data_IF_802587186538
#
_entry.id   IF_802587186538
#
_cell.length_a   1.000
_cell.length_b   1.000
_cell.length_c   1.000
_cell.angle_alpha   90.00
_cell.angle_beta   90.00
_cell.angle_gamma   90.00
#
_symmetry.space_group_name_H-M   'P 1'
#
loop_
_entity.id
_entity.type
_entity.pdbx_description
1 polymer ?
#
# COMPACT_ATOMS: atom_id res chain seq x y z
N UNK A 1 21.58 -10.50 -2.22
CA UNK A 1 22.13 -10.11 -3.52
C UNK A 1 23.13 -10.45 -4.42
N UNK A 2 24.48 -10.87 -3.83
CA UNK A 2 25.72 -11.87 -4.60
C UNK A 2 24.96 -12.86 -5.50
N UNK A 3 23.81 -13.67 -5.15
CA UNK A 3 23.34 -14.66 -6.26
C UNK A 3 22.90 -13.70 -7.41
N UNK A 4 21.79 -12.77 -7.36
CA UNK A 4 20.94 -12.24 -8.07
C UNK A 4 22.03 -11.25 -9.15
N UNK A 5 23.21 -10.65 -8.67
CA UNK A 5 24.43 -9.82 -9.30
C UNK A 5 24.99 -11.17 -9.96
N UNK A 6 25.55 -12.01 -9.50
CA UNK A 6 26.31 -12.92 -10.33
C UNK A 6 25.69 -13.24 -11.40
N UNK A 7 24.19 -14.17 -11.55
CA UNK A 7 23.39 -14.50 -12.37
C UNK A 7 22.87 -13.72 -13.48
N UNK A 8 22.40 -12.17 -12.93
CA UNK A 8 21.74 -11.74 -14.06
C UNK A 8 22.79 -10.59 -14.17
N UNK A 9 23.54 -10.33 -13.72
CA UNK A 9 24.56 -9.36 -14.32
C UNK A 9 25.55 -9.60 -14.84
N UNK A 10 26.35 -10.74 -13.99
CA UNK A 10 28.41 -11.53 -14.46
C UNK A 10 27.86 -12.57 -15.53
N UNK A 11 27.01 -13.16 -15.34
CA UNK A 11 26.88 -14.63 -16.09
C UNK A 11 26.12 -14.27 -17.49
N UNK A 12 24.75 -13.75 -17.32
CA UNK A 12 24.02 -12.82 -18.21
C UNK A 12 24.32 -11.40 -18.47
N UNK A 13 23.99 -10.56 -19.67
CA UNK A 13 23.77 -9.81 -20.09
C UNK A 13 22.15 -9.37 -19.57
N UNK A 14 22.58 -8.20 -18.39
CA UNK A 14 21.71 -7.92 -17.93
C UNK A 14 19.91 -6.55 -18.65
N UNK A 15 19.52 -7.89 -19.26
CA UNK A 15 18.54 -7.11 -20.80
C UNK A 15 17.48 -6.85 -20.34
N UNK A 16 16.92 -7.65 -19.24
CA UNK A 16 15.38 -7.30 -18.73
C UNK A 16 15.53 -5.68 -17.96
N UNK A 17 14.15 -5.00 -18.11
CA UNK A 17 13.98 -4.08 -17.63
C UNK A 17 14.61 -3.73 -16.43
N UNK A 18 14.11 -4.78 -15.10
CA UNK A 18 14.36 -4.82 -13.74
C UNK A 18 15.74 -4.72 -13.64
N UNK A 19 16.98 -5.35 -14.38
CA UNK A 19 18.16 -5.42 -14.50
C UNK A 19 18.64 -4.19 -15.12
N UNK A 20 18.19 -3.48 -16.25
CA UNK A 20 18.66 -2.25 -17.00
C UNK A 20 18.08 -1.44 -16.09
N UNK A 21 17.40 -1.15 -15.16
CA UNK A 21 17.00 -0.04 -14.13
C UNK A 21 17.95 0.18 -12.98
N UNK A 22 18.75 -1.02 -12.49
CA UNK A 22 19.51 -1.37 -11.56
C UNK A 22 21.06 -0.40 -12.18
N UNK A 23 21.24 -1.13 -13.78
CA UNK A 23 22.61 -0.62 -13.97
C UNK A 23 22.20 1.07 -14.83
N UNK A 24 20.94 1.29 -15.03
CA UNK A 24 20.71 3.12 -15.28
C UNK A 24 20.74 3.71 -13.92
N UNK A 25 20.18 3.55 -12.99
CA UNK A 25 20.68 3.99 -11.53
C UNK A 25 22.15 4.15 -10.99
N UNK A 26 22.63 3.30 -11.14
CA UNK A 26 24.32 3.07 -10.80
C UNK A 26 24.75 3.95 -11.58
N UNK A 27 24.42 4.10 -13.35
CA UNK A 27 24.90 4.78 -14.11
C UNK A 27 24.82 6.57 -13.82
N UNK A 28 23.58 6.98 -13.58
CA UNK A 28 22.84 7.96 -13.21
C UNK A 28 23.77 8.62 -11.42
N UNK A 29 24.21 7.67 -10.86
CA UNK A 29 24.86 8.04 -9.51
C UNK A 29 26.52 8.59 -9.94
N UNK A 30 26.64 8.16 -10.80
CA UNK A 30 28.58 8.28 -11.72
C UNK A 30 29.31 7.40 -11.32
N UNK A 31 28.33 6.01 -11.09
CA UNK A 31 29.60 4.51 -10.62
C UNK A 31 29.55 3.99 -12.21
N UNK A 32 30.26 4.46 -13.22
CA UNK A 32 30.89 4.26 -14.32
C UNK A 32 31.54 3.30 -14.27
N UNK A 33 33.17 3.44 -13.85
CA UNK A 33 33.75 2.42 -13.62
C UNK A 33 33.28 0.78 -12.77
N UNK A 34 32.46 1.31 -11.60
CA UNK A 34 32.61 -0.21 -10.98
C UNK A 34 31.48 -0.59 -11.61
N UNK A 35 30.19 -0.04 -12.59
CA UNK A 35 29.03 -1.56 -13.13
C UNK A 35 30.84 -1.51 -14.76
N UNK A 36 31.40 -0.65 -15.42
CA UNK A 36 32.74 -1.46 -16.06
C UNK A 36 32.80 -2.72 -15.60
N UNK A 37 33.48 -2.72 -14.59
CA UNK A 37 34.37 -3.91 -13.70
C UNK A 37 33.36 -4.69 -13.38
N UNK A 38 31.84 -5.01 -13.20
CA UNK A 38 30.72 -5.40 -12.57
C UNK A 38 31.40 -5.65 -11.28
N UNK A 39 31.59 -4.38 -10.30
CA UNK A 39 32.13 -4.57 -9.09
C UNK A 39 31.39 -4.39 -8.12
N UNK A 40 30.82 -5.60 -7.19
CA UNK A 40 29.50 -5.56 -6.32
C UNK A 40 29.91 -4.66 -5.42
N UNK A 41 31.30 -5.24 -4.90
CA UNK A 41 31.93 -4.63 -3.32
C UNK A 41 32.18 -2.88 -3.81
N UNK A 42 32.96 -2.89 -4.49
CA UNK A 42 33.08 -1.04 -4.70
C UNK A 42 31.79 -0.32 -4.78
N UNK A 43 30.67 -0.99 -5.70
CA UNK A 43 29.60 -0.22 -5.74
C UNK A 43 29.01 -0.23 -4.04
N UNK A 44 29.07 -0.72 -3.39
CA UNK A 44 28.89 -1.16 -1.86
C UNK A 44 29.47 0.29 -0.76
N UNK A 45 31.07 -0.25 -1.26
CA UNK A 45 32.15 0.86 -0.30
C UNK A 45 31.14 2.10 -0.45
N UNK A 46 30.77 2.50 -2.29
CA UNK A 46 30.80 3.66 -2.59
C UNK A 46 29.39 4.56 -1.52
N UNK A 47 28.18 3.20 -2.03
CA UNK A 47 27.22 3.54 -0.76
C UNK A 47 26.72 3.80 0.76
N UNK A 48 28.21 2.97 0.95
CA UNK A 48 28.47 3.11 2.46
C UNK A 48 29.09 4.55 2.88
N UNK A 49 29.69 5.07 1.84
CA UNK A 49 29.85 6.66 2.16
C UNK A 49 28.96 7.86 2.06
N UNK A 50 28.15 7.25 1.81
CA UNK A 50 26.88 8.75 1.45
C UNK A 50 25.71 8.33 2.70
N UNK A 51 25.80 9.89 3.00
CA UNK A 51 24.56 10.14 4.49
C UNK A 51 23.15 10.21 4.04
N UNK A 52 22.51 9.94 4.78
CA UNK A 52 21.10 9.09 3.92
C UNK A 52 19.98 10.52 3.60
N UNK A 53 20.23 11.19 4.42
CA UNK A 53 19.09 12.52 3.86
C UNK A 53 19.50 13.19 2.86
N UNK A 54 21.18 13.51 2.50
CA UNK A 54 21.86 13.79 1.72
C UNK A 54 21.67 13.21 0.19
N UNK A 55 21.78 11.90 0.73
CA UNK A 55 21.80 10.76 -0.94
C UNK A 55 19.98 10.89 -1.28
N UNK A 56 19.48 10.73 0.01
CA UNK A 56 17.82 10.87 -0.95
C UNK A 56 17.50 11.89 -1.79
N UNK A 57 17.79 13.27 -0.98
CA UNK A 57 17.52 14.56 -1.30
C UNK A 57 18.55 14.29 -2.92
N UNK A 58 19.74 14.11 -3.24
CA UNK A 58 20.39 13.51 -4.38
C UNK A 58 19.40 12.86 -5.36
N UNK A 59 19.11 11.59 -4.82
CA UNK A 59 18.38 11.03 -5.48
C UNK A 59 16.62 11.49 -6.34
N UNK A 60 16.20 12.41 -5.47
CA UNK A 60 15.24 13.35 -5.52
C UNK A 60 15.56 14.12 -6.75
N UNK A 61 16.48 14.78 -6.96
CA UNK A 61 16.86 16.09 -7.61
C UNK A 61 17.55 15.23 -9.10
N UNK A 62 18.29 14.15 -9.02
CA UNK A 62 18.47 13.22 -10.29
C UNK A 62 17.40 12.59 -11.40
N UNK A 63 16.86 12.22 -10.21
CA UNK A 63 15.01 11.62 -10.77
C UNK A 63 14.17 12.78 -11.06
N UNK A 64 14.39 13.93 -10.92
CA UNK A 64 13.24 15.21 -11.12
C UNK A 64 12.18 15.14 -10.46
N UNK A 65 12.12 14.34 -9.32
CA UNK A 65 10.89 14.24 -8.52
C UNK A 65 10.78 15.85 -8.00
N UNK A 66 9.26 16.26 -8.34
CA UNK A 66 8.62 17.39 -6.96
C UNK A 66 8.18 16.70 -5.95
N UNK A 67 7.64 15.35 -5.73
CA UNK A 67 7.47 14.95 -4.76
C UNK A 67 7.20 13.44 -4.29
N UNK A 68 6.92 12.65 -3.42
CA UNK A 68 6.94 11.52 -3.15
C UNK A 68 5.67 11.04 -2.63
N UNK A 69 4.66 10.53 -2.75
CA UNK A 69 3.56 10.10 -2.04
C UNK A 69 3.84 8.41 -1.28
N UNK A 70 4.18 8.30 -0.29
CA UNK A 70 4.02 6.96 0.59
C UNK A 70 3.02 6.57 1.17
N UNK A 71 2.84 5.41 1.20
CA UNK A 71 1.66 4.44 1.05
C UNK A 71 1.79 3.96 3.03
N UNK A 72 0.91 4.36 3.40
CA UNK A 72 0.77 4.27 5.10
C UNK A 72 -0.12 3.59 5.64
N UNK A 73 -0.01 1.78 5.65
CA UNK A 73 -1.35 0.58 6.16
C UNK A 73 -1.10 1.15 7.53
N UNK A 74 -2.35 1.11 8.27
CA UNK A 74 -2.24 0.81 9.66
C UNK A 74 -2.81 -0.45 10.27
N UNK A 75 -3.17 -1.15 9.03
CA UNK A 75 -3.44 -3.10 9.34
C UNK A 75 -1.96 -3.69 9.28
N UNK A 76 -0.68 -3.09 8.49
CA UNK A 76 0.21 -4.15 7.99
C UNK A 76 1.48 -4.53 9.27
N UNK A 77 1.61 -3.65 10.55
CA UNK A 77 2.26 -4.12 11.44
C UNK A 77 2.10 -2.80 12.67
N UNK A 78 2.24 -2.97 13.48
CA UNK A 78 1.95 -1.80 15.29
C UNK A 78 3.27 -0.72 14.55
N UNK A 79 4.31 -1.06 14.17
CA UNK A 79 4.96 0.49 13.83
C UNK A 79 4.32 1.36 12.48
N UNK A 80 3.70 0.67 11.47
CA UNK A 80 2.89 1.41 10.80
C UNK A 80 1.66 1.98 11.05
N UNK A 81 1.03 0.90 12.31
CA UNK A 81 -0.14 1.67 12.67
C UNK A 81 0.09 2.88 13.49
N UNK A 82 1.02 2.77 14.44
CA UNK A 82 2.03 3.87 15.18
C UNK A 82 2.19 4.97 13.95
N UNK A 83 2.94 5.00 13.21
CA UNK A 83 3.07 5.89 11.87
C UNK A 83 1.96 6.78 11.26
N UNK A 84 0.98 5.62 11.48
CA UNK A 84 -0.44 6.42 11.20
C UNK A 84 -1.29 7.28 11.72
N UNK A 85 -0.67 6.99 13.14
CA UNK A 85 -2.16 7.69 14.27
C UNK A 85 -1.56 9.12 14.64
N UNK A 86 0.36 8.52 14.37
CA UNK A 86 1.35 9.79 15.34
C UNK A 86 2.48 9.90 14.30
N UNK A 87 2.43 10.49 12.72
CA UNK A 87 3.62 10.39 11.85
C UNK A 87 4.46 10.87 12.36
N UNK A 88 5.84 10.85 11.50
CA UNK A 88 7.25 11.60 11.90
C UNK A 88 7.27 12.77 11.03
N UNK A 89 7.56 13.61 11.49
CA UNK A 89 7.89 14.97 10.85
C UNK A 89 8.35 14.37 9.34
N UNK A 90 7.54 14.81 8.61
CA UNK A 90 7.59 14.77 7.10
C UNK A 90 8.71 15.41 6.29
N UNK A 91 10.10 14.90 5.41
CA UNK A 91 10.40 16.19 5.02
C UNK A 91 9.79 16.66 3.83
N UNK A 92 10.34 17.84 3.60
CA UNK A 92 9.16 18.90 2.52
C UNK A 92 8.77 17.93 1.23
N UNK A 93 9.43 17.27 0.73
CA UNK A 93 8.65 16.59 -0.58
C UNK A 93 8.04 15.60 -0.72
N UNK A 94 7.83 14.92 1.21
CA UNK A 94 6.95 13.48 1.00
C UNK A 94 5.56 13.94 1.84
N UNK A 95 4.67 13.37 1.04
CA UNK A 95 3.24 13.09 1.31
C UNK A 95 2.85 12.02 1.86
N UNK A 96 1.96 12.10 1.92
CA UNK A 96 1.26 10.34 2.37
C UNK A 96 -0.12 10.08 1.80
N UNK A 97 -0.42 8.85 2.09
CA UNK A 97 -1.21 7.94 1.18
C UNK A 97 -2.18 6.89 2.20
N UNK A 98 -3.19 6.80 2.49
CA UNK A 98 -3.34 5.52 3.42
C UNK A 98 -4.38 4.80 2.43
N UNK A 99 -3.19 3.80 2.98
CA UNK A 99 -3.05 2.26 2.37
C UNK A 99 -4.09 1.14 3.33
N UNK A 100 -5.22 0.52 2.41
CA UNK A 100 -6.45 -0.11 3.53
C UNK A 100 -6.68 -1.82 2.53
N UNK A 101 -5.82 -1.72 2.11
CA UNK A 101 -5.77 -3.39 1.30
C UNK A 101 -5.95 -4.10 2.03
N UNK A 102 -5.65 -4.21 3.31
CA UNK A 102 -6.48 -5.84 4.57
C UNK A 102 -7.66 -5.59 4.63
N UNK A 103 -8.83 -4.28 4.54
CA UNK A 103 -10.00 -4.43 4.41
C UNK A 103 -10.71 -5.23 3.11
N UNK A 104 -10.19 -5.33 2.00
CA UNK A 104 -10.64 -5.01 0.59
C UNK A 104 -9.99 -6.88 0.63
N UNK A 105 -9.17 -7.43 1.16
CA UNK A 105 -8.50 -8.60 1.19
C UNK A 105 -8.99 -9.32 1.94
N UNK A 106 -9.84 -8.77 2.80
CA UNK A 106 -10.23 -9.45 3.80
C UNK A 106 -9.10 -9.99 5.17
N UNK A 107 -8.34 -9.63 5.47
CA UNK A 107 -7.60 -9.44 6.63
C UNK A 107 -7.71 -9.52 7.75
N UNK A 108 -9.01 -9.51 7.90
CA UNK A 108 -9.85 -9.42 9.20
C UNK A 108 -8.91 -9.58 10.75
N UNK A 109 -8.50 -10.61 11.11
CA UNK A 109 -7.12 -10.57 11.95
C UNK A 109 -6.62 -9.44 12.33
N UNK A 110 -5.60 -9.09 11.31
CA UNK A 110 -4.56 -7.99 10.99
C UNK A 110 -5.44 -6.64 11.36
N UNK A 111 -6.76 -6.44 10.85
CA UNK A 111 -7.94 -5.24 11.11
C UNK A 111 -8.21 -5.53 12.58
N UNK A 112 -8.80 -6.35 12.91
CA UNK A 112 -8.93 -6.50 14.57
C UNK A 112 -7.88 -6.10 15.57
N UNK A 113 -7.02 -7.02 15.24
CA UNK A 113 -5.59 -6.43 16.31
C UNK A 113 -5.28 -4.78 16.25
N UNK A 114 -5.38 -4.56 15.15
CA UNK A 114 -5.11 -2.79 14.48
C UNK A 114 -5.64 -2.00 15.17
N UNK A 115 -7.01 -2.66 15.08
CA UNK A 115 -8.42 -1.81 16.23
C UNK A 115 -8.35 -1.69 17.65
N UNK A 116 -8.05 -2.58 17.81
CA UNK A 116 -7.81 -3.03 19.81
C UNK A 116 -6.37 -2.44 19.78
N UNK A 117 -5.46 -2.29 19.17
CA UNK A 117 -4.26 -1.95 19.59
C UNK A 117 -4.16 -0.14 19.52
N UNK A 118 -5.03 0.10 18.83
CA UNK A 118 -5.55 2.05 18.23
C UNK A 118 -6.91 2.31 19.82
N UNK A 119 -6.98 1.05 20.57
CA UNK A 119 -8.01 1.90 21.38
C UNK A 119 -9.78 1.70 20.86
N UNK A 120 -10.05 0.91 19.74
CA UNK A 120 -11.07 0.69 19.26
C UNK A 120 -12.09 -0.90 19.59
N UNK A 121 -12.53 -0.72 19.46
CA UNK A 121 -13.44 -2.19 19.37
C UNK A 121 -13.44 -2.94 17.95
N UNK A 122 -12.78 -3.99 17.68
CA UNK A 122 -12.54 -4.56 16.77
C UNK A 122 -14.39 -5.03 15.78
N UNK A 123 -14.86 -3.74 15.44
CA UNK A 123 -15.92 -4.11 14.78
C UNK A 123 -16.05 -3.00 13.73
N UNK A 124 -16.80 -2.73 12.61
CA UNK A 124 -16.44 -1.81 11.51
C UNK A 124 -16.77 -0.79 11.90
N UNK A 125 -17.70 -0.33 12.67
CA UNK A 125 -17.08 1.16 13.46
C UNK A 125 -16.63 1.74 14.07
N UNK A 126 -15.92 0.72 14.73
CA UNK A 126 -14.12 0.92 15.70
C UNK A 126 -13.12 1.14 14.16
N UNK A 127 -13.27 0.33 13.29
CA UNK A 127 -12.49 0.49 12.14
C UNK A 127 -12.48 2.09 11.75
N UNK A 128 -13.96 2.28 11.34
CA UNK A 128 -13.90 3.70 10.75
C UNK A 128 -13.25 4.84 11.75
N UNK A 129 -13.70 4.79 12.68
CA UNK A 129 -13.22 5.69 13.91
C UNK A 129 -11.68 5.64 13.50
N UNK A 130 -11.08 4.35 13.54
CA UNK A 130 -9.62 3.98 13.43
C UNK A 130 -8.98 5.30 12.53
N UNK A 131 -9.96 4.52 11.00
CA UNK A 131 -9.35 5.36 9.94
C UNK A 131 -9.42 6.87 9.93
N UNK A 132 -10.28 7.35 10.53
CA UNK A 132 -10.98 8.43 10.58
C UNK A 132 -9.35 9.01 12.08
N UNK A 133 -9.18 8.60 12.05
CA UNK A 133 -8.18 9.01 13.32
C UNK A 133 -6.86 9.34 12.43
N UNK A 134 -6.86 8.17 11.38
CA UNK A 134 -4.96 8.18 10.61
C UNK A 134 -5.60 8.96 9.81
N UNK A 135 -6.77 9.40 9.01
CA UNK A 135 -6.49 10.58 8.11
C UNK A 135 -6.19 12.20 8.91
N UNK A 136 -7.00 12.33 9.88
CA UNK A 136 -6.85 13.54 10.84
C UNK A 136 -4.96 13.97 11.09
N UNK A 137 -4.14 12.52 11.44
CA UNK A 137 -2.82 12.85 11.50
C UNK A 137 -2.27 13.20 10.71
N UNK A 138 -2.66 11.70 9.72
CA UNK A 138 -1.60 11.66 8.15
C UNK A 138 -1.93 12.91 7.18
N UNK A 139 -3.41 13.81 6.70
CA UNK A 139 -3.29 14.36 6.22
C UNK A 139 -3.21 13.67 3.98
N UNK A 140 -3.61 12.46 4.00
CA UNK A 140 -2.98 11.59 3.26
C UNK A 140 -4.01 12.63 1.73
N UNK A 141 -2.97 12.42 0.56
CA UNK A 141 -3.71 13.31 -0.40
C UNK A 141 -4.70 11.67 -1.44
N UNK A 142 -4.64 10.75 -0.98
CA UNK A 142 -5.78 9.62 -1.37
C UNK A 142 -5.88 8.68 -0.17
N UNK A 143 -6.90 8.06 -0.46
CA UNK A 143 -7.29 6.46 0.63
C UNK A 143 -6.85 5.40 -0.52
N UNK A 144 -6.36 4.47 -0.57
CA UNK A 144 -5.81 3.54 -1.78
C UNK A 144 -6.10 2.52 -1.10
N UNK A 145 -6.59 1.70 -1.97
CA UNK A 145 -7.05 -0.45 -1.95
C UNK A 145 -6.71 -1.32 -2.98
N UNK A 146 -6.04 -2.26 -2.54
CA UNK A 146 -6.24 -3.04 -4.04
C UNK A 146 -7.55 -4.38 -3.92
N UNK A 147 -7.53 -4.49 -4.82
CA UNK A 147 -9.00 -5.70 -4.82
C UNK A 147 -8.56 -6.93 -5.44
N UNK A 148 -9.29 -8.21 -5.24
CA UNK A 148 -9.06 -8.91 -5.68
C UNK A 148 -9.08 -9.17 -7.55
N UNK A 149 -8.67 -10.28 -8.11
CA UNK A 149 -8.71 -10.27 -9.21
C UNK A 149 -10.04 -10.55 -9.92
N UNK A 150 -11.05 -10.91 -8.91
CA UNK A 150 -12.34 -11.06 -9.68
C UNK A 150 -13.56 -10.73 -8.69
N UNK A 151 -12.50 -9.18 -8.84
CA UNK A 151 -13.51 -8.17 -8.06
C UNK A 151 -14.88 -8.09 -9.19
N UNK A 152 -15.59 -8.04 -8.25
CA UNK A 152 -16.87 -7.36 -9.17
C UNK A 152 -18.22 -6.07 -8.87
N UNK A 153 -18.25 -4.98 -8.87
CA UNK A 153 -18.64 -3.93 -8.36
C UNK A 153 -20.19 -4.08 -9.01
N UNK A 154 -21.11 -5.11 -8.46
CA UNK A 154 -22.66 -4.77 -8.48
C UNK A 154 -23.33 -3.30 -8.47
N UNK A 155 -24.28 -2.70 -9.16
CA UNK A 155 -25.10 -2.25 -8.87
C UNK A 155 -26.26 -2.96 -7.94
N UNK A 156 -26.67 -2.54 -6.87
CA UNK A 156 -27.80 -2.95 -6.57
C UNK A 156 -28.82 -3.25 -7.27
N UNK A 157 -29.32 -4.15 -7.97
CA UNK A 157 -30.83 -4.31 -8.66
C UNK A 157 -32.01 -3.48 -8.49
N UNK A 158 -31.77 -2.56 -9.15
CA UNK A 158 -33.23 -1.41 -8.70
C UNK A 158 -34.49 -1.35 -8.44
N UNK A 159 -34.46 -2.14 -7.45
CA UNK A 159 -36.11 -1.81 -7.08
C UNK A 159 -36.47 -0.45 -6.44
N UNK A 160 -36.74 0.03 -7.32
CA UNK A 160 -36.85 2.25 -6.84
C UNK A 160 -36.10 2.60 -5.20
N UNK A 161 -34.88 2.81 -4.95
CA UNK A 161 -34.84 3.62 -3.79
C UNK A 161 -34.34 4.96 -4.68
N UNK A 162 -35.65 5.83 -3.96
CA UNK A 162 -35.23 7.26 -4.30
C UNK A 162 -33.75 7.63 -4.01
N UNK A 163 -33.45 8.30 -4.69
CA UNK A 163 -32.13 9.26 -4.44
C UNK A 163 -32.44 10.15 -2.80
N UNK A 164 -32.49 9.69 -1.91
CA UNK A 164 -32.19 10.51 -0.80
C UNK A 164 -31.00 10.00 -0.18
N UNK A 165 -30.44 10.81 0.34
CA UNK A 165 -29.25 10.48 0.93
C UNK A 165 -29.14 9.74 2.31
N UNK A 166 -29.04 8.56 2.02
CA UNK A 166 -28.55 7.41 2.84
C UNK A 166 -27.94 6.39 2.55
N UNK A 167 -27.15 5.75 3.56
CA UNK A 167 -25.60 4.51 3.01
C UNK A 167 -26.73 3.21 2.02
N UNK A 168 -26.19 2.76 1.22
CA UNK A 168 -26.64 1.42 0.58
C UNK A 168 -27.22 0.88 1.53
N UNK A 169 -28.36 0.21 1.72
CA UNK A 169 -28.92 -0.80 2.31
C UNK A 169 -28.28 -2.10 2.48
N UNK A 170 -27.23 -2.37 3.09
CA UNK A 170 -26.44 -3.28 3.56
C UNK A 170 -26.94 -3.55 4.80
N UNK A 171 -27.79 -4.44 5.36
CA UNK A 171 -28.16 -4.90 6.26
C UNK A 171 -26.45 -5.62 7.21
N UNK A 172 -25.80 -5.02 7.38
CA UNK A 172 -24.95 -5.19 7.86
C UNK A 172 -24.46 -4.46 9.09
N UNK A 173 -24.73 -5.58 10.15
CA UNK A 173 -24.41 -4.82 12.12
C UNK A 173 -23.05 -4.44 11.90
N UNK A 174 -22.73 -2.85 11.94
CA UNK A 174 -21.58 -2.68 12.11
C UNK A 174 -20.89 -2.57 13.47
N UNK A 175 -21.77 -2.54 14.37
CA UNK A 175 -21.11 -3.04 15.74
C UNK A 175 -21.13 -4.74 16.23
N UNK A 176 -21.06 -5.74 15.65
CA UNK A 176 -20.26 -6.79 15.42
C UNK A 176 -19.27 -7.18 15.49
N UNK A 177 -18.71 -8.23 16.32
CA UNK A 177 -17.53 -8.24 16.20
C UNK A 177 -16.64 -9.21 14.26
N UNK A 178 -16.09 -8.38 14.33
CA UNK A 178 -14.90 -8.96 12.90
C UNK A 178 -14.45 -10.03 13.07
N UNK A 179 -14.21 -10.71 14.03
CA UNK A 179 -14.05 -12.14 14.68
C UNK A 179 -15.28 -12.75 14.67
N UNK A 180 -16.07 -14.00 13.68
CA UNK A 180 -16.72 -13.98 13.44
C UNK A 180 -17.55 -14.57 12.00
N UNK A 181 -18.76 -15.03 11.73
CA UNK A 181 -18.89 -15.34 10.70
C UNK A 181 -19.73 -14.27 9.66
N UNK A 182 -19.72 -12.88 10.42
CA UNK A 182 -19.57 -11.67 9.70
C UNK A 182 -18.06 -11.48 8.82
N UNK A 183 -17.30 -11.82 9.68
CA UNK A 183 -15.88 -11.63 8.70
C UNK A 183 -16.01 -12.62 7.04
N UNK A 184 -16.71 -13.81 7.56
CA UNK A 184 -16.78 -14.16 6.22
C UNK A 184 -18.16 -13.67 4.94
N UNK A 185 -18.52 -13.15 5.36
CA UNK A 185 -19.77 -12.69 4.33
C UNK A 185 -19.27 -11.22 3.91
N UNK A 186 -18.41 -10.44 4.24
CA UNK A 186 -17.72 -9.35 4.00
C UNK A 186 -17.41 -9.08 2.66
N UNK A 187 -17.86 -9.17 1.14
CA UNK A 187 -16.86 -8.98 0.50
C UNK A 187 -16.41 -7.14 -0.18
N UNK A 188 -15.73 -7.50 -0.49
CA UNK A 188 -14.82 -5.80 -1.01
C UNK A 188 -15.67 -4.81 -1.49
N UNK A 189 -16.89 -4.92 -1.96
CA UNK A 189 -18.11 -4.33 -2.77
C UNK A 189 -18.46 -3.69 -1.16
N UNK A 190 -19.16 -4.62 -0.47
CA UNK A 190 -19.44 -4.52 0.85
C UNK A 190 -18.98 -3.52 1.84
N UNK A 191 -17.33 -3.45 1.67
CA UNK A 191 -16.62 -2.86 2.24
C UNK A 191 -16.39 -1.16 1.82
N UNK A 192 -15.99 -1.30 0.73
CA UNK A 192 -16.21 -0.21 0.03
C UNK A 192 -17.69 0.97 -0.20
N UNK A 193 -18.91 0.27 0.08
CA UNK A 193 -19.82 0.73 0.55
C UNK A 193 -20.36 1.49 2.02
N UNK A 194 -20.12 0.13 3.17
CA UNK A 194 -20.01 0.50 4.36
C UNK A 194 -19.15 1.33 4.85
N UNK A 195 -17.58 1.27 4.15
CA UNK A 195 -16.37 2.09 5.10
C UNK A 195 -15.70 3.35 3.84
N UNK A 196 -15.14 2.85 3.12
CA UNK A 196 -14.41 3.02 2.03
C UNK A 196 -14.98 4.82 1.44
N UNK A 197 -16.32 4.35 0.79
CA UNK A 197 -16.48 5.38 -0.30
C UNK A 197 -17.54 6.53 1.18
N UNK A 198 -17.71 5.90 2.20
CA UNK A 198 -18.48 7.29 3.36
C UNK A 198 -17.46 7.42 3.39
N UNK A 199 -16.65 7.04 4.21
CA UNK A 199 -15.37 7.64 4.52
C UNK A 199 -14.56 8.75 3.08
N UNK A 200 -14.11 8.37 2.12
CA UNK A 200 -13.92 9.49 1.26
C UNK A 200 -14.80 10.56 0.76
N UNK A 201 -16.00 10.70 0.84
CA UNK A 201 -17.33 11.71 0.31
C UNK A 201 -16.72 12.34 2.01
N UNK A 202 -16.48 11.83 3.19
CA UNK A 202 -17.04 12.91 4.59
C UNK A 202 -15.69 13.67 4.57
N UNK A 203 -14.13 12.92 4.32
CA UNK A 203 -13.23 13.60 4.39
C UNK A 203 -12.64 13.97 3.09
N UNK A 204 -13.43 14.27 2.01
CA UNK A 204 -13.14 14.81 0.64
C UNK A 204 -12.26 14.42 0.28
N UNK A 205 -11.85 13.06 0.35
CA UNK A 205 -10.53 12.12 -0.23
C UNK A 205 -10.54 11.71 -1.60
N UNK A 206 -9.94 11.42 -2.62
CA UNK A 206 -10.31 10.50 -3.83
C UNK A 206 -9.75 9.10 -3.40
N UNK A 207 -10.06 8.18 -4.03
CA UNK A 207 -10.18 6.81 -3.93
C UNK A 207 -9.58 6.26 -4.54
N UNK A 208 -8.05 5.82 -4.81
CA UNK A 208 -7.53 5.00 -5.22
C UNK A 208 -7.10 3.45 -5.38
N UNK A 209 -7.87 2.81 -6.58
CA UNK A 209 -8.54 1.64 -6.52
C UNK A 209 -7.71 0.71 -7.30
N UNK A 210 -6.68 -0.24 -6.96
CA UNK A 210 -5.83 -1.14 -7.54
C UNK A 210 -6.33 -2.25 -8.28
N UNK A 211 -7.06 -2.63 -9.36
CA UNK A 211 -7.56 -3.98 -9.71
C UNK A 211 -6.54 -4.84 -10.62
N UNK A 212 -7.17 -6.18 -10.50
CA UNK A 212 -6.63 -7.39 -11.13
C UNK A 212 -5.78 -8.06 -10.74
N UNK A 213 -4.94 -7.80 -9.37
CA UNK A 213 -3.64 -8.71 -8.63
C UNK A 213 -4.23 -9.79 -8.16
N UNK A 214 -3.94 -10.73 -9.19
CA UNK A 214 -4.03 -12.28 -8.27
C UNK A 214 -2.75 -12.62 -7.31
N UNK A 215 -3.31 -12.52 -5.71
CA UNK A 215 -1.84 -12.36 -4.58
C UNK A 215 -1.76 -14.09 -4.92
N UNK A 216 -0.63 -14.49 -4.57
CA UNK A 216 0.11 -15.56 -3.75
C UNK A 216 0.07 -16.50 -4.89
N UNK A 217 -0.18 -16.47 -6.02
CA UNK A 217 -0.06 -17.50 -7.02
C UNK A 217 0.93 -18.77 -6.90
N UNK A 218 2.22 -18.13 -6.38
CA UNK A 218 3.06 -18.83 -5.81
C UNK A 218 3.56 -18.58 -4.71
N UNK A 219 3.06 -19.38 -3.89
CA UNK A 219 3.87 -18.91 -2.36
C UNK A 219 4.99 -19.16 -1.62
N UNK A 220 5.67 -19.97 -2.85
CA UNK A 220 7.39 -20.05 -2.22
C UNK A 220 8.35 -18.75 -2.97
N UNK A 221 7.33 -17.95 -3.44
CA UNK A 221 8.08 -16.61 -4.20
C UNK A 221 8.18 -15.82 -3.48
N UNK A 222 6.83 -15.86 -2.12
CA UNK A 222 6.43 -14.44 -1.55
C UNK A 222 5.80 -13.86 -2.31
N UNK A 223 6.45 -12.21 -2.25
CA UNK A 223 6.05 -11.21 -2.56
C UNK A 223 6.48 -11.62 -4.15
N UNK A 224 6.94 -11.94 -4.63
CA UNK A 224 7.27 -12.32 -5.98
C UNK A 224 6.26 -13.34 -6.81
N UNK A 225 5.40 -13.54 -5.67
CA UNK A 225 4.31 -14.42 -6.10
C UNK A 225 3.26 -14.41 -6.72
N UNK A 226 2.92 -12.92 -6.70
CA UNK A 226 1.68 -12.86 -7.02
C UNK A 226 1.84 -12.68 -8.67
N UNK A 227 0.43 -12.50 -9.09
CA UNK A 227 0.27 -12.92 -10.74
C UNK A 227 -1.00 -11.64 -10.97
N UNK A 228 -1.48 -11.79 -12.09
CA UNK A 228 -1.93 -11.15 -12.71
C UNK A 228 -3.05 -11.82 -12.70
N UNK A 229 -4.78 -11.37 -12.85
CA UNK A 229 -5.72 -12.07 -13.32
C UNK A 229 -6.12 -12.40 -14.54
N UNK A 230 -7.42 -12.87 -15.14
CA UNK A 230 -7.21 -13.67 -16.57
C UNK A 230 -8.26 -11.94 -16.91
#
# INVERSE_FOLDING_TARGET
AERVWRRLFVESSPLSEACRGVVSTLSALGLHDELARRDLAAVRTWYATQDGHKFNEKVMRLARLKYVICSHSPFFAEVQLLACLTPPALPPRYRAALEVDALTEAQWPAVARAAAAAGEAPTLSGVCALLSRCVAALRPEYISCSTPHDFEYGASDGSDVAVGGGALDLDLDLDAPLEGPISASLTASAVLDAVLLPLCKRERLPLLLRMGTRRKLSRTLGLSGDGVGP
#
